data_IF_431315935399
#
_entry.id   IF_431315935399
#
_cell.length_a   1.000
_cell.length_b   1.000
_cell.length_c   1.000
_cell.angle_alpha   90.00
_cell.angle_beta   90.00
_cell.angle_gamma   90.00
#
_symmetry.space_group_name_H-M   'P 1'
#
loop_
_entity.id
_entity.type
_entity.pdbx_description
1 polymer ?
#
# COMPACT_ATOMS: atom_id res chain seq x y z
N UNK A 1 -21.32 -16.68 12.88
CA UNK A 1 -20.10 -15.92 12.57
C UNK A 1 -20.51 -14.63 13.11
N UNK A 2 -19.91 -14.05 14.32
CA UNK A 2 -20.35 -12.50 14.45
C UNK A 2 -19.29 -11.32 13.59
N UNK A 3 -19.89 -10.38 12.92
CA UNK A 3 -19.06 -9.43 12.17
C UNK A 3 -17.50 -9.30 13.08
N UNK A 4 -17.37 -9.14 14.36
CA UNK A 4 -16.26 -8.89 14.95
C UNK A 4 -15.21 -9.87 15.12
N UNK A 5 -15.98 -11.28 15.16
CA UNK A 5 -14.76 -12.23 14.90
C UNK A 5 -14.13 -12.03 13.37
N UNK A 6 -14.90 -11.86 12.50
CA UNK A 6 -14.62 -11.73 11.21
C UNK A 6 -13.53 -10.37 10.71
N UNK A 7 -13.61 -9.68 11.81
CA UNK A 7 -13.14 -8.15 11.72
C UNK A 7 -11.54 -8.64 12.18
N UNK A 8 -11.54 -9.62 13.67
CA UNK A 8 -10.12 -9.85 14.40
C UNK A 8 -9.47 -10.80 14.05
N UNK A 9 -10.16 -11.86 12.57
CA UNK A 9 -9.28 -12.84 11.82
C UNK A 9 -8.84 -12.26 10.73
N UNK A 10 -8.85 -10.72 10.31
CA UNK A 10 -8.72 -10.14 9.14
C UNK A 10 -7.55 -8.90 9.91
N UNK A 11 -7.20 -8.65 11.24
CA UNK A 11 -6.33 -7.63 11.40
C UNK A 11 -5.05 -8.33 11.28
N UNK A 12 -4.16 -7.31 10.96
CA UNK A 12 -2.59 -7.47 10.61
C UNK A 12 -1.84 -6.46 10.75
N UNK A 13 -0.67 -6.28 10.98
CA UNK A 13 0.39 -4.54 10.63
C UNK A 13 0.46 -4.39 9.29
N UNK A 14 0.55 -3.30 9.08
CA UNK A 14 0.69 -2.63 7.28
C UNK A 14 1.61 -3.52 6.57
N UNK A 15 3.07 -3.70 7.09
CA UNK A 15 4.12 -4.58 6.65
C UNK A 15 3.39 -5.90 5.78
N UNK A 16 2.59 -6.83 6.77
CA UNK A 16 2.18 -8.47 6.35
C UNK A 16 0.74 -7.80 5.88
N UNK A 17 0.43 -6.79 5.52
CA UNK A 17 -0.60 -6.00 4.64
C UNK A 17 -0.13 -6.14 3.07
N UNK A 18 0.62 -5.69 3.08
CA UNK A 18 1.58 -5.12 1.48
C UNK A 18 2.52 -6.31 1.22
N UNK A 19 2.39 -7.86 1.80
CA UNK A 19 2.92 -8.77 1.35
C UNK A 19 1.89 -9.41 0.46
N UNK A 20 0.76 -9.43 0.27
CA UNK A 20 -0.20 -9.34 -1.08
C UNK A 20 -0.07 -8.81 -2.26
N UNK A 21 1.05 -7.85 -2.49
CA UNK A 21 0.98 -7.19 -3.28
C UNK A 21 2.24 -7.79 -4.35
N UNK A 22 2.52 -8.59 -5.22
CA UNK A 22 3.27 -8.64 -6.03
C UNK A 22 4.16 -7.65 -7.32
N UNK A 23 4.89 -8.27 -7.62
CA UNK A 23 5.53 -7.37 -9.10
C UNK A 23 4.28 -7.67 -10.48
N UNK A 24 4.47 -6.55 -11.25
CA UNK A 24 3.56 -6.68 -11.79
C UNK A 24 2.53 -6.26 -11.32
N UNK A 25 1.66 -5.99 -10.34
CA UNK A 25 0.67 -5.55 -10.23
C UNK A 25 0.29 -4.15 -10.30
N UNK A 26 -1.50 -3.95 -10.42
CA UNK A 26 -2.13 -2.82 -10.48
C UNK A 26 -2.47 -2.20 -9.58
N UNK A 27 -2.16 -1.50 -8.24
CA UNK A 27 -3.08 -1.41 -7.18
C UNK A 27 -3.56 0.20 -6.86
N UNK A 28 -4.60 -0.17 -6.93
CA UNK A 28 -5.87 0.96 -6.88
C UNK A 28 -5.72 1.27 -5.24
N UNK A 29 -5.58 2.52 -5.06
CA UNK A 29 -5.74 3.21 -3.22
C UNK A 29 -7.22 4.56 -3.51
N UNK A 30 -7.43 5.18 -2.10
CA UNK A 30 -8.25 5.87 -2.18
C UNK A 30 -7.22 7.19 -1.84
N UNK A 31 -7.68 8.11 -2.42
CA UNK A 31 -7.04 9.36 -2.62
C UNK A 31 -7.53 11.00 -1.72
N UNK A 32 -6.97 11.78 -1.73
CA UNK A 32 -7.18 13.04 -0.80
C UNK A 32 -6.62 12.66 0.17
N UNK A 33 -7.45 13.03 1.15
CA UNK A 33 -7.41 12.65 2.79
C UNK A 33 -7.92 11.45 2.94
N UNK A 34 -8.09 10.23 2.43
CA UNK A 34 -8.35 8.30 2.89
C UNK A 34 -7.23 8.06 2.53
N UNK A 35 -5.74 8.92 1.59
CA UNK A 35 -4.76 8.00 1.57
C UNK A 35 -4.27 7.22 2.92
N UNK A 36 -4.20 5.80 2.42
CA UNK A 36 -3.22 4.77 3.65
C UNK A 36 -2.02 5.06 3.85
N UNK A 37 -1.91 6.07 3.99
CA UNK A 37 -0.64 6.36 4.74
C UNK A 37 0.19 5.45 5.18
N UNK A 38 -0.17 4.42 6.02
CA UNK A 38 0.79 3.43 6.59
C UNK A 38 1.04 2.35 5.77
N UNK A 39 -0.26 2.33 5.07
CA UNK A 39 0.32 1.00 3.65
C UNK A 39 1.10 1.21 2.98
N UNK A 40 0.85 2.99 2.68
CA UNK A 40 1.62 3.14 1.04
C UNK A 40 3.36 3.47 1.82
N UNK A 41 3.70 3.52 2.98
CA UNK A 41 4.83 3.57 3.94
C UNK A 41 5.17 2.28 3.98
N UNK A 42 4.66 1.43 4.20
CA UNK A 42 5.45 -0.05 4.43
C UNK A 42 5.26 -0.55 2.71
N UNK A 43 4.71 -0.18 1.91
CA UNK A 43 5.25 -0.57 0.38
C UNK A 43 6.15 0.04 0.31
N UNK A 44 6.42 1.33 -0.06
CA UNK A 44 7.58 1.64 -0.40
C UNK A 44 9.06 1.59 0.25
N UNK A 45 8.72 0.63 1.89
CA UNK A 45 9.96 -0.07 2.09
C UNK A 45 10.12 -1.51 1.06
N UNK A 46 9.42 -2.07 0.58
CA UNK A 46 9.56 -3.42 -0.37
C UNK A 46 9.98 -2.84 -1.52
N UNK A 47 10.63 -2.02 -2.12
CA UNK A 47 11.47 -1.34 -2.81
C UNK A 47 11.77 -2.22 -3.74
N UNK A 48 12.56 -2.97 -3.16
CA UNK A 48 13.99 -3.70 -3.09
C UNK A 48 13.51 -4.96 -3.71
N UNK A 49 12.34 -5.79 -3.36
CA UNK A 49 12.23 -6.70 -3.29
C UNK A 49 10.39 -6.92 -4.50
N UNK A 50 10.04 -6.03 -5.38
CA UNK A 50 8.70 -5.43 -6.07
C UNK A 50 9.40 -4.80 -7.04
N UNK A 51 9.09 -5.32 -8.67
CA UNK A 51 9.26 -4.96 -9.61
C UNK A 51 8.58 -4.46 -10.76
N UNK A 52 8.30 -3.40 -11.25
CA UNK A 52 6.77 -2.77 -12.10
C UNK A 52 5.23 -2.71 -11.67
N UNK A 53 5.48 -2.36 -10.54
CA UNK A 53 3.46 -2.33 -9.54
C UNK A 53 3.58 -0.94 -9.92
N UNK A 54 1.95 -1.19 -10.37
CA UNK A 54 1.65 0.14 -11.15
C UNK A 54 0.84 0.67 -9.72
N UNK A 55 1.10 1.66 -8.80
CA UNK A 55 0.35 2.60 -8.17
C UNK A 55 -0.48 3.49 -8.70
N UNK A 56 -2.06 3.95 -8.40
CA UNK A 56 -3.00 4.66 -9.27
C UNK A 56 -3.62 4.95 -8.11
N UNK A 57 -4.30 6.69 -7.87
CA UNK A 57 -4.70 7.23 -6.65
C UNK A 57 -5.26 8.56 -7.80
N UNK A 58 -5.93 9.14 -7.44
CA UNK A 58 -6.70 10.63 -8.20
C UNK A 58 -5.75 11.40 -7.24
N UNK A 59 -5.66 12.41 -6.33
CA UNK A 59 -4.78 13.05 -5.88
C UNK A 59 -4.00 11.99 -4.68
N UNK A 60 -2.92 12.82 -4.40
CA UNK A 60 -1.88 12.36 -3.29
C UNK A 60 -2.33 13.89 -2.35
N UNK A 61 -2.32 13.74 -1.12
CA UNK A 61 -2.25 15.45 -0.39
C UNK A 61 -0.72 14.71 0.86
N UNK A 62 -0.05 15.27 0.93
CA UNK A 62 1.36 14.54 2.00
C UNK A 62 2.50 14.41 1.31
N UNK A 63 3.04 13.95 2.17
CA UNK A 63 4.36 13.45 1.88
C UNK A 63 4.15 12.03 0.66
N UNK A 64 4.57 11.42 0.21
CA UNK A 64 4.40 10.36 -1.48
C UNK A 64 5.87 10.00 -1.22
N UNK A 65 5.69 8.71 -0.10
CA UNK A 65 7.29 8.01 -0.41
C UNK A 65 7.37 7.07 -1.51
N UNK A 66 6.54 7.06 -2.51
CA UNK A 66 6.61 6.28 -3.96
C UNK A 66 7.12 6.87 -4.83
N UNK A 67 6.90 8.28 -4.75
CA UNK A 67 7.97 9.12 -6.25
C UNK A 67 9.11 10.18 -5.63
N UNK A 68 9.69 9.06 -4.75
CA UNK A 68 10.67 9.60 -3.93
C UNK A 68 11.90 9.16 -5.25
N UNK A 69 12.95 9.85 -5.20
CA UNK A 69 14.97 9.13 -5.94
C UNK A 69 14.78 7.84 -5.58
N UNK A 70 14.97 6.39 -6.55
CA UNK A 70 15.56 5.69 -5.85
C UNK A 70 13.99 4.57 -6.06
N UNK A 71 13.09 5.04 -6.37
CA UNK A 71 11.71 4.40 -6.27
C UNK A 71 11.08 4.09 -8.12
N UNK A 72 12.03 4.45 -9.07
CA UNK A 72 11.92 4.12 -10.41
C UNK A 72 12.03 2.46 -10.22
N UNK A 73 10.46 1.75 -10.72
CA UNK A 73 11.05 0.37 -11.02
C UNK A 73 9.87 -0.13 -11.21
#
# INVERSE_FOLDING_TARGET
MNWVDSYRSKLMSAAEAVQKIGSGDRVYYAGNAAIPQALVQALAERRDELENVQLNHVLLIGKDPLSAPGMEG
#
